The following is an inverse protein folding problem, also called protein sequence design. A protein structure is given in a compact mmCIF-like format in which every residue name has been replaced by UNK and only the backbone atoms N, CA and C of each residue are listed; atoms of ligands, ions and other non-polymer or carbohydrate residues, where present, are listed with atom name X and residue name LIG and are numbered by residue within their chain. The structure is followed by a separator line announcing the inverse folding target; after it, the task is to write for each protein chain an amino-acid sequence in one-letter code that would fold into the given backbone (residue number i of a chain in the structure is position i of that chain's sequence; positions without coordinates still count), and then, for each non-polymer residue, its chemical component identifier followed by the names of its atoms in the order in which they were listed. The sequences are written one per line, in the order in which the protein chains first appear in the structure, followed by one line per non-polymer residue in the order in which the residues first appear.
data_IF_072620031753
#
_entry.id   IF_072620031753
#
_cell.length_a   1.000
_cell.length_b   1.000
_cell.length_c   1.000
_cell.angle_alpha   90.00
_cell.angle_beta   90.00
_cell.angle_gamma   90.00
#
_symmetry.space_group_name_H-M   'P 1'
#
loop_
_entity.id
_entity.type
_entity.pdbx_description
1 polymer ?
#
# COMPACT_ATOMS: atom_id res chain seq x y z
N UNK A 1 2.48 -23.45 -2.38
CA UNK A 1 2.56 -21.75 -1.51
C UNK A 1 1.84 -21.35 -2.62
N UNK A 2 0.16 -20.95 -1.87
CA UNK A 2 -0.65 -21.15 -3.21
C UNK A 2 -1.47 -19.40 -2.40
N UNK A 3 -0.39 -18.57 -2.05
CA UNK A 3 -0.98 -17.28 -1.08
C UNK A 3 0.06 -16.10 -2.15
N UNK A 4 -0.70 -15.82 -3.29
CA UNK A 4 0.09 -15.00 -4.10
C UNK A 4 -0.75 -13.25 -3.82
N UNK A 5 -1.28 -13.19 -3.30
CA UNK A 5 -1.67 -11.87 -2.88
C UNK A 5 -2.74 -12.12 -1.52
N UNK A 6 -2.41 -10.89 -0.13
CA UNK A 6 -3.03 -10.81 0.80
C UNK A 6 -3.78 -9.32 1.11
N UNK A 7 -4.60 -9.56 1.83
CA UNK A 7 -5.14 -8.18 2.30
C UNK A 7 -4.57 -7.86 3.97
N UNK A 8 -3.86 -6.70 4.34
CA UNK A 8 -3.96 -6.04 5.81
C UNK A 8 -4.28 -5.66 5.65
N UNK A 9 -5.00 -5.57 7.29
CA UNK A 9 -6.22 -3.97 8.01
C UNK A 9 -5.77 -4.06 9.42
N UNK A 10 -5.92 -3.14 10.34
CA UNK A 10 -6.01 -3.24 11.93
C UNK A 10 -7.63 -3.61 11.71
N UNK A 11 -8.06 -4.80 12.54
CA UNK A 11 -9.27 -4.76 13.38
C UNK A 11 -9.48 -4.20 13.98
N UNK A 12 -8.69 -3.40 15.09
CA UNK A 12 -8.87 -2.85 16.21
C UNK A 12 -9.50 -1.41 15.66
N UNK A 13 -10.43 -1.05 16.57
CA UNK A 13 -11.44 0.21 16.65
C UNK A 13 -10.94 1.33 17.17
N UNK A 14 -9.92 0.79 18.23
CA UNK A 14 -9.58 1.99 19.37
C UNK A 14 -8.07 1.68 19.48
N UNK A 15 -7.19 0.86 19.28
CA UNK A 15 -6.03 0.62 19.03
C UNK A 15 -4.86 0.98 17.84
N UNK A 16 -3.63 1.48 17.59
CA UNK A 16 -2.82 1.88 16.74
C UNK A 16 -2.06 1.03 16.64
N UNK A 17 -1.96 -0.26 15.55
CA UNK A 17 -1.24 -0.86 14.98
C UNK A 17 0.30 -0.21 14.08
N UNK A 18 1.26 -1.36 14.49
CA UNK A 18 2.69 -1.08 13.59
C UNK A 18 3.20 -1.75 13.20
N UNK A 19 3.81 -1.68 12.05
CA UNK A 19 4.56 -3.55 11.22
C UNK A 19 5.41 -2.74 11.19
N UNK A 20 6.76 -4.10 10.64
CA UNK A 20 8.01 -3.49 9.82
C UNK A 20 7.97 -4.08 8.99
N UNK A 21 8.25 -3.73 8.11
CA UNK A 21 7.85 -4.39 6.33
C UNK A 21 9.46 -4.23 5.95
N UNK A 22 9.81 -5.79 5.24
CA UNK A 22 11.27 -6.05 4.80
C UNK A 22 11.24 -6.38 3.81
N UNK A 23 11.01 -5.50 2.27
CA UNK A 23 11.26 -6.19 0.58
C UNK A 23 12.36 -6.28 0.03
N UNK A 24 13.10 -7.60 -0.49
CA UNK A 24 13.81 -8.10 -1.54
C UNK A 24 13.55 -8.38 -2.80
N UNK A 25 13.95 -7.67 -3.38
CA UNK A 25 14.83 -6.55 -3.52
C UNK A 25 13.71 -5.39 -3.55
N UNK A 26 14.31 -4.10 -3.62
CA UNK A 26 13.14 -3.36 -3.12
C UNK A 26 12.81 -2.98 -4.87
N UNK A 27 11.31 -2.54 -4.17
CA UNK A 27 10.62 -2.14 -5.47
C UNK A 27 9.47 -0.58 -5.10
N UNK A 28 8.96 -0.15 -5.80
CA UNK A 28 7.99 1.12 -5.78
C UNK A 28 6.98 0.98 -6.33
N UNK A 29 6.55 -0.04 -7.01
CA UNK A 29 4.81 -0.28 -7.84
C UNK A 29 4.77 -1.30 -6.85
N UNK A 30 3.54 -1.72 -7.14
CA UNK A 30 2.87 -2.83 -7.06
C UNK A 30 1.53 -3.00 -8.01
N UNK A 31 0.83 -4.05 -7.58
CA UNK A 31 -0.37 -4.16 -8.50
C UNK A 31 -2.13 -4.15 -6.91
N UNK A 32 -2.67 -3.69 -7.23
CA UNK A 32 -3.92 -3.54 -6.40
C UNK A 32 -5.15 -4.25 -7.01
N UNK A 33 -5.83 -4.98 -6.39
CA UNK A 33 -6.74 -5.46 -6.85
C UNK A 33 -8.43 -5.25 -6.55
N UNK A 34 -9.22 -5.20 -7.42
CA UNK A 34 -10.25 -5.08 -7.61
C UNK A 34 -10.79 -6.58 -6.82
N UNK A 35 -11.32 -6.21 -5.91
CA UNK A 35 -11.54 -7.93 -5.10
C UNK A 35 -13.36 -8.21 -5.86
N UNK A 36 -14.17 -7.87 -5.93
CA UNK A 36 -15.07 -8.19 -6.86
C UNK A 36 -15.06 -8.61 -8.74
N UNK A 37 -14.22 -8.24 -8.88
CA UNK A 37 -13.79 -8.38 -10.81
C UNK A 37 -12.48 -8.80 -10.70
N UNK A 38 -11.80 -8.51 -9.85
CA UNK A 38 -10.11 -9.27 -10.03
C UNK A 38 -9.32 -8.41 -10.76
N UNK A 39 -10.24 -7.33 -11.26
CA UNK A 39 -8.87 -6.07 -12.68
C UNK A 39 -8.23 -5.80 -11.21
N UNK A 40 -6.81 -5.86 -12.15
CA UNK A 40 -5.55 -5.02 -11.58
C UNK A 40 -5.22 -3.84 -11.98
N UNK A 41 -4.71 -2.57 -11.02
CA UNK A 41 -4.27 -1.56 -11.22
C UNK A 41 -2.79 -1.50 -10.90
N UNK A 42 -1.77 -1.13 -11.94
CA UNK A 42 -0.46 -0.59 -11.40
C UNK A 42 -0.49 0.55 -10.40
N UNK A 43 0.29 0.90 -9.39
CA UNK A 43 0.09 1.88 -8.48
C UNK A 43 1.24 2.10 -8.18
N UNK A 44 1.99 3.50 -7.57
CA UNK A 44 2.98 3.51 -7.22
C UNK A 44 3.54 4.06 -5.76
N UNK A 45 3.73 3.20 -5.67
CA UNK A 45 4.52 3.45 -3.80
C UNK A 45 4.92 4.31 -3.16
N UNK A 46 4.34 5.29 -2.13
CA UNK A 46 4.85 6.39 -1.85
C UNK A 46 5.35 6.09 -0.60
N UNK A 47 6.64 7.22 0.13
CA UNK A 47 6.86 7.26 1.34
C UNK A 47 6.47 7.98 1.90
N UNK A 48 5.61 7.93 3.20
CA UNK A 48 5.09 9.03 3.91
C UNK A 48 6.68 10.24 4.48
N UNK A 49 7.69 9.38 5.22
CA UNK A 49 8.64 9.77 6.01
C UNK A 49 9.81 8.98 5.24
N UNK A 50 10.94 9.72 5.22
CA UNK A 50 12.21 9.04 5.01
C UNK A 50 13.52 9.42 6.21
N UNK A 51 13.73 8.52 7.06
CA UNK A 51 14.30 8.44 8.06
C UNK A 51 14.33 9.42 9.03
N UNK A 52 13.09 9.43 9.31
CA UNK A 52 12.66 10.46 10.53
C UNK A 52 12.00 11.26 9.80
N UNK A 53 12.11 11.99 8.72
CA UNK A 53 11.88 13.22 7.70
C UNK A 53 10.46 13.00 7.08
N UNK A 54 9.68 14.07 7.05
CA UNK A 54 8.60 14.26 6.31
C UNK A 54 8.77 14.68 4.40
N UNK A 55 8.28 13.43 3.49
CA UNK A 55 8.19 13.79 2.34
C UNK A 55 7.69 14.86 2.30
N UNK A 56 7.91 15.66 0.98
CA UNK A 56 7.02 16.48 0.55
C UNK A 56 5.98 16.08 -0.19
N UNK A 57 4.52 16.87 0.28
CA UNK A 57 3.26 16.23 -0.50
C UNK A 57 3.11 16.36 -1.96
N UNK A 58 3.63 15.16 -2.70
CA UNK A 58 3.13 14.84 -3.66
C UNK A 58 1.85 15.22 -3.82
N UNK A 59 1.04 15.96 -4.99
CA UNK A 59 -0.45 16.15 -5.16
C UNK A 59 -0.44 14.47 -6.27
N UNK A 60 -0.85 13.41 -5.54
CA UNK A 60 -1.50 12.07 -5.99
C UNK A 60 -3.09 12.34 -6.27
N UNK A 61 -3.58 12.76 -7.62
CA UNK A 61 -4.77 12.43 -8.24
C UNK A 61 -4.99 11.63 -7.57
N UNK A 62 -5.98 11.67 -6.60
CA UNK A 62 -6.26 9.65 -6.74
C UNK A 62 -7.63 9.58 -8.12
N UNK A 63 -7.32 9.08 -8.84
CA UNK A 63 -8.15 8.30 -9.75
C UNK A 63 -9.56 7.52 -8.90
N UNK A 64 -10.43 8.07 -8.23
CA UNK A 64 -11.66 7.75 -7.28
C UNK A 64 -11.81 6.96 -8.71
N UNK A 65 -11.94 5.72 -8.86
CA UNK A 65 -12.69 4.78 -9.73
C UNK A 65 -14.20 4.34 -9.05
N UNK A 66 -15.47 5.07 -9.53
CA UNK A 66 -16.63 4.78 -9.81
C UNK A 66 -17.11 2.94 -9.82
#
# INVERSE_FOLDING_TARGET
DSIGLHRVENPSHTETAVSLHLYSPPFDHCNTFDQRTGHKNKVKMTFWSKFGERTPMATIQSQENN
#
